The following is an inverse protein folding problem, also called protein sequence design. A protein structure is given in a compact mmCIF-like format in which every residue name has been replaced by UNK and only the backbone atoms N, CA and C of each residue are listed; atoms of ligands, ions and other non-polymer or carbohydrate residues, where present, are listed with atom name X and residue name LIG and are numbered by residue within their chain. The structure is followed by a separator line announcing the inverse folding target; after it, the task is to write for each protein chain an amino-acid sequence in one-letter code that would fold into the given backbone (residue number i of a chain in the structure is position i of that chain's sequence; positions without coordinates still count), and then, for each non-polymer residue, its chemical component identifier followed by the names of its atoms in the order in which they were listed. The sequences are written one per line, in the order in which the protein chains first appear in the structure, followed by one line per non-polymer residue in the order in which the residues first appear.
data_IF_688500978063
#
_entry.id   IF_688500978063
#
_cell.length_a   1.000
_cell.length_b   1.000
_cell.length_c   1.000
_cell.angle_alpha   90.00
_cell.angle_beta   90.00
_cell.angle_gamma   90.00
#
_symmetry.space_group_name_H-M   'P 1'
#
loop_
_entity.id
_entity.type
_entity.pdbx_description
1 polymer ?
#
# COMPACT_ATOMS: atom_id res chain seq x y z
N UNK A 1 40.83 -17.00 -4.78
CA UNK A 1 39.94 -16.36 -4.36
C UNK A 1 40.27 -15.14 -3.85
N UNK A 2 39.45 -14.07 -3.97
CA UNK A 2 39.33 -12.50 -3.59
C UNK A 2 39.32 -12.80 -2.20
N UNK A 3 40.09 -12.80 -1.12
CA UNK A 3 39.87 -12.94 0.05
C UNK A 3 38.71 -11.90 0.69
N UNK A 4 37.35 -12.84 1.45
CA UNK A 4 36.17 -12.03 1.96
C UNK A 4 36.24 -10.68 2.58
N UNK A 5 37.36 -10.74 3.70
CA UNK A 5 37.64 -9.60 4.29
C UNK A 5 38.38 -8.47 3.28
N UNK A 6 39.07 -8.74 2.64
CA UNK A 6 39.57 -7.43 1.61
C UNK A 6 38.18 -6.70 0.50
N UNK A 7 36.88 -7.12 0.76
CA UNK A 7 35.80 -6.89 -0.09
C UNK A 7 35.35 -6.07 0.99
N UNK A 8 35.23 -6.74 2.37
CA UNK A 8 34.53 -6.06 3.33
C UNK A 8 35.75 -4.55 4.17
N UNK A 9 36.93 -4.79 3.99
CA UNK A 9 37.36 -3.53 3.88
C UNK A 9 37.25 -2.48 2.96
N UNK A 10 37.08 -3.09 1.31
CA UNK A 10 37.09 -2.25 0.32
C UNK A 10 35.62 -1.40 0.81
N UNK A 11 34.55 -2.04 1.21
CA UNK A 11 33.60 -1.14 1.35
C UNK A 11 33.49 -0.33 2.37
N UNK A 12 34.12 -0.73 3.45
CA UNK A 12 34.17 0.52 4.85
C UNK A 12 35.18 1.74 4.25
N UNK A 13 35.66 1.58 2.90
CA UNK A 13 36.74 2.42 2.71
C UNK A 13 35.86 3.44 1.63
N UNK A 14 34.65 2.87 0.85
CA UNK A 14 33.90 3.08 0.22
C UNK A 14 32.72 4.13 0.85
N UNK A 15 32.40 3.58 1.78
CA UNK A 15 31.38 4.43 2.83
C UNK A 15 31.66 5.45 3.09
N UNK A 16 33.03 5.96 3.47
CA UNK A 16 33.79 6.88 4.33
C UNK A 16 33.94 8.02 3.17
N UNK A 17 33.87 7.73 2.03
CA UNK A 17 33.88 8.62 1.13
C UNK A 17 32.54 9.69 0.52
N UNK A 18 33.08 10.86 0.39
CA UNK A 18 31.92 11.41 0.35
C UNK A 18 31.16 11.65 -0.86
N UNK A 19 32.39 11.11 -1.85
CA UNK A 19 31.92 10.70 -3.28
C UNK A 19 32.57 9.08 -3.80
N UNK A 20 31.51 8.83 -3.65
CA UNK A 20 32.30 7.24 -4.10
C UNK A 20 32.85 7.19 -5.35
N UNK A 21 34.18 6.49 -5.29
CA UNK A 21 34.88 6.30 -6.60
C UNK A 21 35.08 4.55 -6.28
N UNK A 22 34.53 3.79 -7.01
CA UNK A 22 34.88 2.11 -7.09
C UNK A 22 36.01 1.85 -8.00
N UNK A 23 36.51 2.75 -8.89
CA UNK A 23 37.69 2.08 -9.49
C UNK A 23 38.62 2.04 -8.32
N UNK A 24 39.12 3.83 -8.20
CA UNK A 24 40.32 3.79 -7.49
C UNK A 24 40.23 3.09 -5.76
N UNK A 25 39.40 2.79 -5.09
CA UNK A 25 38.82 1.47 -4.21
C UNK A 25 39.01 0.08 -4.16
N UNK A 26 38.68 -0.66 -5.79
CA UNK A 26 39.18 -1.76 -6.29
C UNK A 26 40.23 -1.38 -6.61
N UNK A 27 40.81 -1.09 -7.10
CA UNK A 27 42.76 -0.48 -7.13
C UNK A 27 43.61 -0.54 -5.64
N UNK A 28 42.88 -0.11 -4.95
CA UNK A 28 43.98 0.02 -3.90
C UNK A 28 43.57 -1.14 -2.92
N UNK A 29 42.27 -1.85 -3.16
CA UNK A 29 42.45 -3.07 -2.31
C UNK A 29 42.95 -4.52 -3.44
N UNK A 30 42.99 -4.36 -4.63
CA UNK A 30 43.19 -5.36 -5.34
C UNK A 30 42.50 -6.17 -5.73
N UNK A 31 40.80 -5.49 -5.49
CA UNK A 31 39.51 -6.24 -5.90
C UNK A 31 39.52 -5.98 -7.15
N UNK A 32 38.40 -6.73 -8.44
CA UNK A 32 37.59 -6.49 -9.53
C UNK A 32 37.15 -5.36 -9.15
N UNK A 33 36.82 -4.61 -9.31
CA UNK A 33 35.50 -3.24 -9.70
C UNK A 33 34.45 -3.86 -9.54
N UNK A 34 33.73 -4.87 -10.96
CA UNK A 34 32.77 -5.28 -10.81
C UNK A 34 32.22 -5.91 -9.24
N UNK A 35 32.83 -6.93 -8.86
CA UNK A 35 32.89 -7.33 -7.59
C UNK A 35 32.64 -6.46 -6.61
N UNK A 36 33.47 -5.56 -6.57
CA UNK A 36 33.04 -4.27 -5.55
C UNK A 36 31.60 -3.62 -5.23
N UNK A 37 31.24 -3.42 -6.91
CA UNK A 37 30.22 -3.08 -7.08
C UNK A 37 28.75 -3.36 -6.62
N UNK A 38 29.08 -4.62 -7.37
CA UNK A 38 27.94 -6.10 -7.12
C UNK A 38 27.61 -6.38 -5.42
N UNK A 39 28.67 -6.81 -4.86
CA UNK A 39 28.81 -6.21 -3.55
C UNK A 39 27.98 -5.16 -2.31
N UNK A 40 28.66 -4.11 -3.21
CA UNK A 40 28.05 -2.84 -2.26
C UNK A 40 26.75 -2.71 -2.87
N UNK A 41 26.32 -3.00 -3.87
CA UNK A 41 24.64 -2.39 -4.45
C UNK A 41 23.60 -3.69 -3.74
N UNK A 42 24.35 -4.79 -3.50
CA UNK A 42 23.55 -5.75 -3.02
C UNK A 42 23.19 -5.81 -1.27
N UNK A 43 24.23 -5.33 -0.52
CA UNK A 43 24.95 -4.90 0.64
C UNK A 43 23.72 -3.34 0.80
N UNK A 44 23.63 -2.69 0.30
CA UNK A 44 23.02 -1.31 0.33
C UNK A 44 21.43 -1.84 -0.19
N UNK A 45 20.60 -2.38 -0.94
CA UNK A 45 20.09 -3.01 -1.07
C UNK A 45 19.03 -3.84 0.02
N UNK A 46 19.96 -4.21 1.01
CA UNK A 46 19.67 -4.98 2.08
C UNK A 46 19.40 -4.12 2.94
N UNK A 47 20.39 -3.28 3.33
CA UNK A 47 20.11 -2.18 3.96
C UNK A 47 18.51 -1.22 3.94
N UNK A 48 18.66 -0.46 2.38
CA UNK A 48 17.22 -0.32 2.58
C UNK A 48 16.27 -1.18 2.85
N UNK A 49 15.91 -2.29 2.58
CA UNK A 49 15.20 -3.61 3.33
C UNK A 49 15.35 -3.55 4.60
N UNK A 50 15.83 -3.42 5.15
CA UNK A 50 16.12 -3.26 6.86
C UNK A 50 15.51 -2.25 7.42
N UNK A 51 16.43 -1.21 6.66
CA UNK A 51 15.39 0.24 6.91
C UNK A 51 14.02 0.43 6.23
N UNK A 52 13.34 -0.36 5.80
CA UNK A 52 12.36 -0.14 5.22
C UNK A 52 11.16 -1.08 6.41
N UNK A 53 11.54 -2.02 6.82
CA UNK A 53 11.43 -3.16 8.22
C UNK A 53 11.18 -1.94 9.38
N UNK A 54 12.33 -1.27 9.88
CA UNK A 54 12.09 0.03 10.45
C UNK A 54 10.49 1.24 10.73
N UNK A 55 10.70 1.27 9.60
CA UNK A 55 9.71 2.02 9.36
C UNK A 55 8.12 1.75 8.67
N UNK A 56 8.16 0.06 9.25
CA UNK A 56 6.65 -0.36 8.94
C UNK A 56 6.08 0.36 10.38
N UNK A 57 4.74 1.01 10.09
CA UNK A 57 3.12 1.51 10.84
C UNK A 57 2.63 0.31 11.54
N UNK A 58 2.63 -0.75 10.91
CA UNK A 58 1.76 -1.91 11.21
C UNK A 58 2.95 -3.37 11.75
N UNK A 59 2.45 -4.03 12.38
CA UNK A 59 3.04 -5.34 12.87
C UNK A 59 2.77 -6.14 11.88
N UNK A 60 3.77 -7.13 11.23
CA UNK A 60 3.21 -8.08 10.18
C UNK A 60 2.21 -9.10 10.35
N UNK A 61 1.62 -9.09 12.27
CA UNK A 61 0.04 -9.47 12.08
C UNK A 61 -0.83 -9.14 11.96
N UNK A 62 -0.93 -7.09 12.24
CA UNK A 62 -1.65 -6.01 11.33
C UNK A 62 -2.18 -6.24 9.79
N UNK A 63 -0.61 -6.16 9.45
CA UNK A 63 -0.50 -6.48 7.95
C UNK A 63 -1.26 -7.55 7.18
N UNK A 64 -1.17 -8.86 7.67
CA UNK A 64 -1.56 -9.85 7.64
C UNK A 64 -3.29 -9.99 7.93
N UNK A 65 -3.67 -9.33 9.02
CA UNK A 65 -5.27 -9.16 8.92
C UNK A 65 -5.70 -7.88 7.73
N UNK A 66 -4.79 -7.08 7.06
CA UNK A 66 -5.24 -6.03 6.31
C UNK A 66 -5.32 -6.44 5.25
N UNK A 67 -4.43 -7.67 4.86
CA UNK A 67 -4.52 -8.61 3.37
C UNK A 67 -5.55 -9.25 3.16
N UNK A 68 -6.22 -9.99 4.37
CA UNK A 68 -7.16 -10.95 4.20
C UNK A 68 -8.51 -10.21 3.96
N UNK A 69 -8.45 -9.06 4.52
CA UNK A 69 -9.75 -8.03 4.64
C UNK A 69 -9.63 -7.49 2.94
N UNK A 70 -8.64 -6.90 2.31
CA UNK A 70 -8.90 -6.76 0.99
C UNK A 70 -9.03 -8.18 -0.19
N UNK A 71 -8.52 -9.35 0.42
CA UNK A 71 -9.08 -10.10 -0.02
C UNK A 71 -10.42 -10.67 -0.09
N UNK A 72 -11.27 -10.61 1.31
CA UNK A 72 -12.73 -10.60 1.27
C UNK A 72 -13.66 -9.48 0.56
N UNK A 73 -12.60 -8.39 0.42
CA UNK A 73 -14.00 -7.41 -0.25
C UNK A 73 -13.52 -7.72 -1.77
N UNK A 74 -12.52 -7.76 -2.64
CA UNK A 74 -12.12 -8.41 -3.53
C UNK A 74 -13.41 -9.41 -4.31
N UNK A 75 -13.01 -10.75 -3.00
CA UNK A 75 -14.31 -11.88 -3.22
C UNK A 75 -15.83 -11.43 -3.26
N UNK A 76 -16.28 -10.13 -2.42
CA UNK A 76 -17.32 -9.85 -2.44
C UNK A 76 -17.84 -8.53 -3.59
N UNK A 77 -16.91 -8.49 -5.15
CA UNK A 77 -16.69 -8.09 -6.34
C UNK A 77 -16.91 -6.34 -5.21
N UNK A 78 -16.28 -5.92 -4.49
CA UNK A 78 -15.68 -4.64 -3.71
C UNK A 78 -14.45 -4.46 -4.22
N UNK A 79 -13.78 -3.53 -5.10
CA UNK A 79 -12.86 -2.71 -5.37
C UNK A 79 -12.28 -2.13 -3.99
N UNK A 80 -10.90 -2.70 -3.34
CA UNK A 80 -10.22 -2.15 -2.28
C UNK A 80 -9.91 -0.28 -2.74
N UNK A 81 -10.93 0.03 -2.15
CA UNK A 81 -10.61 1.90 -2.81
C UNK A 81 -9.13 2.56 -1.76
N UNK A 82 -8.37 3.25 -2.33
CA UNK A 82 -7.49 3.66 -1.16
C UNK A 82 -7.78 4.25 0.14
N UNK A 83 -8.99 4.78 0.25
CA UNK A 83 -9.90 5.71 1.31
C UNK A 83 -10.33 4.60 2.12
N UNK A 84 -10.98 3.72 1.81
CA UNK A 84 -11.52 2.13 2.89
C UNK A 84 -10.34 1.76 3.12
N UNK A 85 -9.32 1.44 2.58
CA UNK A 85 -7.51 0.76 3.31
C UNK A 85 -7.32 1.90 4.06
N UNK A 86 -7.08 3.01 3.69
CA UNK A 86 -7.06 3.75 4.87
C UNK A 86 -7.88 3.90 6.62
N UNK A 87 -9.07 3.36 6.10
CA UNK A 87 -9.89 3.40 7.01
C UNK A 87 -9.74 2.12 7.75
N UNK A 88 -9.84 1.40 7.34
CA UNK A 88 -9.09 0.06 7.51
C UNK A 88 -7.98 -0.26 8.59
N UNK A 89 -6.87 0.67 7.82
CA UNK A 89 -5.67 0.67 8.56
C UNK A 89 -5.72 1.56 10.01
N UNK A 90 -6.46 2.84 10.23
CA UNK A 90 -7.09 3.07 11.35
C UNK A 90 -7.72 2.38 12.27
N UNK A 91 -8.39 2.01 12.08
CA UNK A 91 -9.73 0.91 12.44
C UNK A 91 -8.59 0.03 13.34
N UNK A 92 -7.57 -1.04 12.38
CA UNK A 92 -6.81 -1.84 12.84
C UNK A 92 -5.50 -1.18 14.09
N UNK A 93 -5.04 -0.08 13.88
CA UNK A 93 -3.63 0.37 15.08
C UNK A 93 -4.99 1.10 15.55
N UNK A 94 -6.55 1.57 16.10
CA UNK A 94 -7.13 1.94 16.93
C UNK A 94 -7.56 1.10 17.83
N UNK A 95 -7.89 -0.64 17.27
CA UNK A 95 -8.26 -1.48 18.12
C UNK A 95 -7.07 -2.11 18.46
N UNK A 96 -5.66 -1.94 18.84
CA UNK A 96 -4.40 -2.98 18.76
C UNK A 96 -4.60 -3.67 20.33
N UNK A 97 -5.60 -4.25 20.66
CA UNK A 97 -5.44 -5.49 22.29
C UNK A 97 -6.39 -6.60 21.87
N UNK A 98 -7.50 -6.53 21.04
CA UNK A 98 -8.41 -7.80 21.28
C UNK A 98 -8.25 -8.18 19.75
N UNK A 99 -8.90 -9.22 19.50
CA UNK A 99 -9.11 -10.18 18.49
C UNK A 99 -9.93 -9.28 17.60
N UNK A 100 -9.59 -8.75 16.53
CA UNK A 100 -10.59 -7.99 15.33
C UNK A 100 -10.98 -9.09 14.29
N UNK A 101 -10.98 -10.65 14.72
CA UNK A 101 -12.04 -11.42 13.81
C UNK A 101 -13.39 -11.29 14.28
N UNK A 102 -13.53 -10.77 15.57
CA UNK A 102 -15.07 -11.07 15.43
C UNK A 102 -15.58 -9.19 14.95
N UNK A 103 -15.27 -8.54 15.03
CA UNK A 103 -15.72 -7.31 14.32
C UNK A 103 -15.82 -7.05 12.69
N UNK A 104 -14.94 -7.54 12.60
CA UNK A 104 -15.34 -7.94 10.81
C UNK A 104 -15.74 -8.50 10.42
N UNK A 105 -16.39 -9.70 10.88
CA UNK A 105 -16.83 -10.94 10.69
C UNK A 105 -18.53 -10.34 10.91
N UNK A 106 -18.70 -9.56 11.86
CA UNK A 106 -19.97 -8.88 12.31
C UNK A 106 -20.14 -8.09 11.25
N UNK A 107 -19.09 -6.73 10.61
CA UNK A 107 -19.65 -6.07 9.68
C UNK A 107 -20.08 -6.88 8.50
N UNK A 108 -19.16 -8.01 7.72
CA UNK A 108 -19.54 -8.39 6.72
C UNK A 108 -20.73 -9.22 6.79
N UNK A 109 -20.98 -9.69 8.26
CA UNK A 109 -22.51 -10.26 8.44
C UNK A 109 -23.45 -9.49 8.35
N UNK A 110 -23.49 -8.34 9.12
CA UNK A 110 -24.34 -7.16 8.83
C UNK A 110 -24.49 -6.56 6.81
N UNK A 111 -23.14 -6.76 6.95
CA UNK A 111 -23.63 -6.50 4.89
C UNK A 111 -24.34 -6.90 4.34
N UNK A 112 -23.93 -8.12 4.41
CA UNK A 112 -24.40 -8.82 3.46
C UNK A 112 -26.08 -9.43 3.84
N UNK A 113 -26.49 -9.48 5.17
CA UNK A 113 -27.46 -8.82 5.64
C UNK A 113 -28.34 -7.87 4.69
N UNK A 114 -27.53 -6.74 4.81
CA UNK A 114 -28.15 -5.22 4.22
C UNK A 114 -28.42 -6.17 2.35
N UNK A 115 -27.42 -6.41 1.86
CA UNK A 115 -27.58 -6.94 0.42
C UNK A 115 -28.61 -7.69 0.46
N UNK A 116 -28.83 -8.63 1.31
CA UNK A 116 -30.50 -9.04 0.63
C UNK A 116 -31.31 -9.14 1.34
N UNK A 117 -31.60 -8.27 2.41
CA UNK A 117 -32.48 -7.33 2.57
C UNK A 117 -33.25 -6.51 1.34
N UNK A 118 -31.99 -5.78 0.88
CA UNK A 118 -32.41 -4.87 -0.32
C UNK A 118 -32.36 -5.46 -1.82
N UNK A 119 -31.77 -6.77 -1.86
CA UNK A 119 -31.64 -7.16 -2.93
C UNK A 119 -30.52 -6.56 -3.66
N UNK A 120 -29.82 -5.98 -3.33
CA UNK A 120 -28.77 -5.32 -3.67
C UNK A 120 -27.68 -6.02 -4.61
N UNK A 121 -28.33 -6.35 -5.96
CA UNK A 121 -27.37 -6.86 -7.40
C UNK A 121 -25.82 -6.13 -7.51
N UNK A 122 -25.17 -6.89 -8.13
CA UNK A 122 -23.88 -6.74 -7.93
C UNK A 122 -23.66 -4.69 -9.08
N UNK A 123 -24.69 -4.94 -10.18
CA UNK A 123 -24.82 -3.76 -11.09
C UNK A 123 -25.41 -2.57 -10.08
N UNK A 124 -26.13 -2.81 -8.95
CA UNK A 124 -26.38 -1.43 -7.95
C UNK A 124 -25.29 -1.29 -7.40
N UNK A 125 -23.75 -2.15 -6.94
CA UNK A 125 -23.14 -1.05 -6.29
C UNK A 125 -21.66 -0.31 -7.49
N UNK A 126 -22.25 -0.45 -8.67
CA UNK A 126 -21.47 0.13 -9.69
C UNK A 126 -21.53 1.43 -9.58
N UNK A 127 -21.93 2.38 -8.68
CA UNK A 127 -22.43 3.97 -8.51
C UNK A 127 -21.75 4.33 -7.42
N UNK A 128 -20.64 4.17 -6.81
CA UNK A 128 -20.34 4.28 -5.71
C UNK A 128 -19.14 5.38 -5.77
N UNK A 129 -18.51 5.46 -6.59
CA UNK A 129 -17.24 6.11 -6.76
C UNK A 129 -17.64 7.75 -7.71
N UNK A 130 -18.98 8.19 -8.29
CA UNK A 130 -19.16 8.96 -9.04
C UNK A 130 -20.18 9.55 -8.49
N UNK A 131 -21.06 9.77 -7.57
CA UNK A 131 -21.91 10.27 -7.28
C UNK A 131 -22.09 10.80 -5.47
N UNK A 132 -21.19 10.20 -4.69
CA UNK A 132 -20.94 9.93 -2.99
C UNK A 132 -20.38 11.50 -3.08
N UNK A 133 -19.22 12.05 -4.13
CA UNK A 133 -18.52 12.79 -3.60
C UNK A 133 -18.79 14.38 -3.43
N UNK A 134 -20.65 13.93 -4.36
CA UNK A 134 -21.29 15.35 -5.10
C UNK A 134 -22.14 15.67 -3.50
N UNK A 135 -22.42 14.45 -2.69
CA UNK A 135 -23.33 15.25 -1.55
C UNK A 135 -22.49 16.20 -0.89
N UNK A 136 -21.02 16.57 -0.59
CA UNK A 136 -20.43 16.88 0.32
C UNK A 136 -20.10 18.17 -0.07
N UNK A 137 -20.39 18.94 -1.77
CA UNK A 137 -19.41 20.19 -1.93
C UNK A 137 -20.63 20.35 -3.66
N UNK A 138 -21.26 21.31 -3.48
CA UNK A 138 -22.17 21.47 -4.49
C UNK A 138 -23.55 22.30 -4.13
N UNK A 139 -23.21 23.42 -3.12
CA UNK A 139 -24.46 24.54 -3.73
C UNK A 139 -24.09 24.74 -4.98
N UNK A 140 -24.79 24.50 -6.22
CA UNK A 140 -26.01 25.18 -7.18
C UNK A 140 -26.13 23.93 -8.12
N UNK A 141 -27.39 23.92 -8.35
CA UNK A 141 -28.27 22.61 -9.13
C UNK A 141 -28.50 23.05 -10.72
N UNK A 142 -27.53 22.37 -11.30
CA UNK A 142 -27.87 22.33 -12.57
C UNK A 142 -28.78 20.81 -12.80
N UNK A 143 -30.06 20.80 -13.38
CA UNK A 143 -31.08 19.94 -13.82
C UNK A 143 -30.97 19.46 -15.15
N UNK A 144 -30.76 18.46 -15.68
CA UNK A 144 -30.72 18.02 -17.24
C UNK A 144 -31.91 17.89 -16.97
N UNK A 145 -32.83 18.43 -18.09
CA UNK A 145 -33.91 18.45 -18.19
C UNK A 145 -34.29 18.39 -20.42
N UNK A 146 -35.21 17.18 -20.36
CA UNK A 146 -35.30 17.29 -22.20
C UNK A 146 -35.68 18.43 -23.09
N UNK A 147 -35.02 18.45 -23.93
CA UNK A 147 -34.93 20.02 -24.96
C UNK A 147 -36.78 20.08 -24.52
N UNK A 148 -37.38 18.99 -25.22
CA UNK A 148 -39.01 19.28 -25.66
C UNK A 148 -39.81 19.91 -23.50
N UNK A 149 -39.19 19.53 -22.87
CA UNK A 149 -39.77 20.24 -21.84
C UNK A 149 -39.25 21.60 -21.41
N UNK A 150 -38.41 22.67 -22.40
CA UNK A 150 -38.13 24.01 -22.39
C UNK A 150 -38.78 24.39 -23.77
N UNK A 151 -39.87 23.66 -24.47
CA UNK A 151 -40.29 24.33 -25.64
C UNK A 151 -41.79 24.60 -25.20
N UNK A 152 -42.60 24.17 -23.45
CA UNK A 152 -43.73 24.55 -23.43
C UNK A 152 -43.99 25.87 -22.72
N UNK A 153 -44.41 26.71 -23.18
CA UNK A 153 -44.46 27.86 -22.62
C UNK A 153 -46.00 28.59 -23.23
#
# INVERSE_FOLDING_TARGET
MPNEEAIQLAIKDLRAQKVKNYAATARKHSINKETLCQHYNSLQLMQDETASLHKKQLSNQQEQTLLLYIEKLAAHSFAPTPQIIQNLIAEIIKESIADNSTHFEHYFQLLNEKIEKYNIESSNICNFDKKSFLISIGQVTKQIISVEALKTK
#
